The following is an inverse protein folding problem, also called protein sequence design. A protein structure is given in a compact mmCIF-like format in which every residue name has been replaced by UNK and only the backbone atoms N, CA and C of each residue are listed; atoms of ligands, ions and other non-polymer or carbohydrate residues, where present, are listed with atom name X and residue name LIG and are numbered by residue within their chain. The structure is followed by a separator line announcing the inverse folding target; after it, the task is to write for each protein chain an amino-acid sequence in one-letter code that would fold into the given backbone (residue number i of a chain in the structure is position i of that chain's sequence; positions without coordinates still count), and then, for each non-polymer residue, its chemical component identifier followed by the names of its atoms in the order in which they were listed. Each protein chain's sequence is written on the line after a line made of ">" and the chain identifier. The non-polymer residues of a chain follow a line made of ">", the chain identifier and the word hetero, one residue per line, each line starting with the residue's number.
data_IF_279674468696
#
_entry.id   IF_279674468696
#
_cell.length_a   1.000
_cell.length_b   1.000
_cell.length_c   1.000
_cell.angle_alpha   90.00
_cell.angle_beta   90.00
_cell.angle_gamma   90.00
#
_symmetry.space_group_name_H-M   'P 1'
#
loop_
_entity.id
_entity.type
_entity.pdbx_description
1 polymer ?
#
# COMPACT_ATOMS: atom_id res chain seq x y z
N UNK A 1 0.27 33.24 -3.65
CA UNK A 1 -0.90 31.64 -4.25
C UNK A 1 -2.29 32.44 -4.82
N UNK A 2 -2.84 31.86 -5.73
CA UNK A 2 -3.98 32.27 -6.36
C UNK A 2 -4.49 31.05 -6.57
N UNK A 3 -4.52 29.50 -5.94
CA UNK A 3 -5.20 28.29 -6.33
C UNK A 3 -4.45 27.74 -5.47
N UNK A 4 -5.51 26.77 -4.98
CA UNK A 4 -5.06 25.48 -3.92
C UNK A 4 -4.29 24.85 -5.07
N UNK A 5 -3.42 23.84 -3.48
CA UNK A 5 -2.22 23.25 -4.37
C UNK A 5 -2.69 21.68 -5.52
N UNK A 6 -3.58 21.09 -4.43
CA UNK A 6 -3.75 20.14 -5.45
C UNK A 6 -4.44 19.90 -6.38
N UNK A 7 -5.94 20.35 -6.30
CA UNK A 7 -6.91 20.20 -6.92
C UNK A 7 -7.23 21.84 -7.82
N UNK A 8 -6.29 22.83 -7.79
CA UNK A 8 -6.35 23.85 -8.18
C UNK A 8 -7.44 24.80 -7.97
N UNK A 9 -8.02 24.48 -7.32
CA UNK A 9 -9.33 25.76 -6.60
C UNK A 9 -9.16 26.88 -6.77
N UNK A 10 -9.88 28.38 -7.61
CA UNK A 10 -9.28 29.65 -7.11
C UNK A 10 -9.50 30.08 -5.64
N UNK A 11 -8.66 31.15 -5.91
CA UNK A 11 -8.76 31.31 -3.98
C UNK A 11 -9.10 33.00 -4.08
N UNK A 12 -10.15 33.18 -3.32
CA UNK A 12 -10.59 34.33 -2.88
C UNK A 12 -9.55 35.56 -2.60
N UNK A 13 -10.16 36.29 -3.60
CA UNK A 13 -9.04 37.89 -3.61
C UNK A 13 -9.09 38.59 -2.38
N UNK A 14 -7.82 39.68 -2.02
CA UNK A 14 -7.90 40.27 -0.75
C UNK A 14 -8.99 41.37 -1.00
N UNK A 15 -9.72 41.37 0.36
CA UNK A 15 -11.09 42.77 0.08
C UNK A 15 -10.83 43.34 1.34
N UNK A 16 -11.88 44.27 1.92
CA UNK A 16 -11.92 44.57 3.45
C UNK A 16 -12.47 43.54 4.67
N UNK A 17 -12.52 43.90 5.62
CA UNK A 17 -12.63 42.89 6.53
C UNK A 17 -12.09 41.31 6.49
N UNK A 18 -10.90 41.08 5.80
CA UNK A 18 -10.16 39.83 5.58
C UNK A 18 -10.94 38.48 5.58
N UNK A 19 -11.71 38.77 4.98
CA UNK A 19 -12.71 37.32 4.72
C UNK A 19 -12.34 36.04 4.02
N UNK A 20 -11.68 36.78 3.12
CA UNK A 20 -10.37 35.49 2.23
C UNK A 20 -9.37 34.79 3.16
N UNK A 21 -9.14 35.10 4.06
CA UNK A 21 -8.17 34.92 4.77
C UNK A 21 -8.97 33.40 5.33
N UNK A 22 -10.07 33.47 5.76
CA UNK A 22 -10.86 32.55 6.51
C UNK A 22 -11.42 31.46 5.47
N UNK A 23 -11.92 31.70 4.13
CA UNK A 23 -12.12 31.39 3.19
C UNK A 23 -11.11 30.57 2.78
N UNK A 24 -9.97 31.08 2.44
CA UNK A 24 -9.06 30.55 1.65
C UNK A 24 -8.74 29.18 2.48
N UNK A 25 -8.14 29.27 3.68
CA UNK A 25 -8.08 28.42 4.60
C UNK A 25 -8.70 27.17 4.63
N UNK A 26 -10.37 27.36 4.47
CA UNK A 26 -11.05 26.59 4.47
C UNK A 26 -11.69 26.11 2.72
N UNK A 27 -11.10 26.40 1.62
CA UNK A 27 -10.36 25.78 0.23
C UNK A 27 -9.25 25.08 0.74
N UNK A 28 -8.02 25.40 1.14
CA UNK A 28 -7.07 24.94 1.52
C UNK A 28 -7.16 23.14 2.10
N UNK A 29 -8.01 23.60 3.12
CA UNK A 29 -8.74 21.99 3.82
C UNK A 29 -9.42 21.37 2.98
N UNK A 30 -10.48 21.84 2.33
CA UNK A 30 -11.27 21.37 1.21
C UNK A 30 -10.62 20.70 0.19
N UNK A 31 -9.85 21.31 -0.68
CA UNK A 31 -8.80 21.03 -1.59
C UNK A 31 -7.53 19.40 -0.96
N UNK A 32 -7.03 19.96 0.58
CA UNK A 32 -6.50 18.43 0.87
C UNK A 32 -7.60 17.31 1.40
N UNK A 33 -8.27 17.60 1.61
CA UNK A 33 -9.68 16.61 2.02
C UNK A 33 -10.23 15.82 0.58
N UNK A 34 -10.14 16.35 -0.33
CA UNK A 34 -11.21 16.14 -1.54
C UNK A 34 -10.21 15.00 -2.07
N UNK A 35 -9.15 15.12 -2.35
CA UNK A 35 -8.28 13.94 -2.68
C UNK A 35 -6.92 13.57 -2.10
N UNK A 36 -7.25 13.27 -0.57
CA UNK A 36 -6.85 13.16 0.39
C UNK A 36 -5.01 12.10 0.40
N UNK A 37 -4.45 12.90 0.23
CA UNK A 37 -2.86 11.86 0.01
C UNK A 37 -1.92 12.54 1.07
N UNK A 38 -2.11 11.65 2.25
CA UNK A 38 -1.31 11.48 3.36
C UNK A 38 -0.18 11.21 2.75
N UNK A 39 1.05 12.35 3.15
CA UNK A 39 2.71 11.48 2.96
C UNK A 39 2.95 10.36 3.72
N UNK A 40 2.80 10.39 5.27
CA UNK A 40 2.97 9.29 6.12
C UNK A 40 1.92 9.54 7.00
N UNK A 41 1.48 8.32 7.72
CA UNK A 41 1.17 8.17 9.14
C UNK A 41 1.50 7.58 10.30
N UNK A 42 3.34 7.95 9.98
CA UNK A 42 3.76 7.52 11.36
C UNK A 42 4.99 8.00 11.79
N UNK A 43 5.30 9.12 10.87
CA UNK A 43 6.11 10.09 10.86
C UNK A 43 5.54 10.78 11.96
N UNK A 44 6.61 10.93 13.99
CA UNK A 44 6.65 12.04 14.58
C UNK A 44 6.99 13.49 14.58
N UNK A 45 7.94 13.63 13.65
CA UNK A 45 8.74 14.85 13.37
C UNK A 45 7.91 15.67 12.16
N UNK A 46 7.63 16.51 12.03
CA UNK A 46 7.28 17.61 10.76
C UNK A 46 8.41 17.97 9.64
N UNK A 47 8.37 17.92 8.72
CA UNK A 47 9.88 17.75 7.94
C UNK A 47 9.98 19.57 8.03
N UNK A 48 11.33 19.78 8.09
CA UNK A 48 11.52 21.44 8.32
C UNK A 48 11.36 22.39 6.88
N UNK A 49 10.95 21.53 5.59
CA UNK A 49 10.44 21.88 4.79
C UNK A 49 9.45 21.07 4.18
N UNK A 50 7.90 21.51 3.76
CA UNK A 50 7.15 20.99 3.33
C UNK A 50 6.07 21.78 2.34
N UNK A 51 6.11 21.53 1.56
CA UNK A 51 5.20 22.01 0.07
C UNK A 51 3.97 22.26 0.48
N UNK A 52 3.49 23.17 0.16
CA UNK A 52 1.73 23.51 0.28
C UNK A 52 1.09 22.38 -0.24
N UNK A 53 0.01 22.06 0.34
CA UNK A 53 -1.11 20.63 -0.08
C UNK A 53 -0.07 19.73 0.55
N UNK A 54 0.75 19.95 1.57
CA UNK A 54 1.31 18.36 2.26
C UNK A 54 0.64 17.85 3.13
N UNK A 55 0.10 16.54 3.28
CA UNK A 55 -0.28 16.59 4.01
C UNK A 55 -0.04 15.59 4.68
N UNK A 56 0.12 15.32 6.31
CA UNK A 56 0.16 14.37 7.38
C UNK A 56 -0.51 14.06 8.25
N UNK A 57 -0.78 12.40 9.13
CA UNK A 57 -1.55 12.22 10.32
C UNK A 57 -0.42 12.52 11.07
N UNK A 58 -0.95 12.95 12.14
CA UNK A 58 0.15 13.45 13.05
C UNK A 58 -0.54 12.08 13.91
N UNK A 59 0.79 11.15 14.42
CA UNK A 59 0.45 10.22 15.18
C UNK A 59 0.74 10.76 16.73
N UNK A 60 0.19 9.39 17.80
CA UNK A 60 1.00 9.81 19.21
C UNK A 60 2.53 9.91 19.08
N UNK A 61 2.62 10.78 20.17
CA UNK A 61 4.31 11.01 20.52
C UNK A 61 4.91 12.34 19.44
N UNK A 62 4.46 12.99 18.62
CA UNK A 62 4.51 13.67 17.71
C UNK A 62 5.21 15.11 18.20
N UNK A 63 6.09 15.76 17.92
CA UNK A 63 6.89 16.36 18.18
C UNK A 63 6.93 17.98 17.61
N UNK A 64 7.88 18.73 17.80
CA UNK A 64 7.81 20.48 17.27
C UNK A 64 6.36 20.75 16.75
N UNK A 65 6.47 21.35 15.82
CA UNK A 65 4.68 21.84 15.33
C UNK A 65 3.55 20.72 15.33
N UNK A 66 3.90 20.08 15.61
CA UNK A 66 2.34 19.10 15.72
C UNK A 66 2.55 18.38 17.29
N UNK A 67 3.04 19.05 18.66
CA UNK A 67 2.77 18.80 20.05
C UNK A 67 1.39 19.04 19.88
N UNK A 68 0.85 17.97 21.18
CA UNK A 68 -0.61 18.39 21.01
C UNK A 68 -1.31 18.08 20.24
N UNK A 69 -1.12 17.69 18.62
CA UNK A 69 -2.05 17.58 17.76
C UNK A 69 -1.87 16.00 17.06
N UNK A 70 -1.97 15.28 18.13
CA UNK A 70 -1.64 13.81 17.84
C UNK A 70 -3.27 13.66 17.57
N UNK A 71 -3.72 12.26 16.47
CA UNK A 71 -4.57 11.70 16.02
C UNK A 71 -5.45 12.74 15.23
N UNK A 72 -4.88 14.00 14.75
CA UNK A 72 -5.35 14.61 13.24
C UNK A 72 -4.60 14.71 12.43
N UNK A 73 -5.34 15.19 11.00
CA UNK A 73 -4.44 15.17 10.25
C UNK A 73 -4.05 16.87 9.89
N UNK A 74 -2.33 16.81 9.66
CA UNK A 74 -1.37 18.05 9.17
C UNK A 74 -1.57 18.72 8.16
N UNK A 75 -2.08 19.45 7.64
CA UNK A 75 -2.11 20.20 6.10
C UNK A 75 -1.07 21.50 5.90
N UNK A 76 -0.21 21.52 5.58
CA UNK A 76 0.70 22.20 5.39
C UNK A 76 0.59 23.26 4.43
N UNK A 77 -0.01 24.65 4.81
CA UNK A 77 -0.88 25.27 3.92
C UNK A 77 0.15 27.25 4.55
N UNK A 78 0.69 27.85 3.49
CA UNK A 78 0.54 29.45 3.83
C UNK A 78 1.57 29.62 4.88
N UNK A 79 2.67 28.50 4.85
CA UNK A 79 3.61 28.14 5.50
C UNK A 79 4.04 27.99 6.96
N UNK A 80 2.53 27.30 7.36
CA UNK A 80 1.61 26.97 8.55
C UNK A 80 1.42 25.67 8.63
N UNK A 81 0.68 24.66 9.73
CA UNK A 81 0.17 23.43 9.63
C UNK A 81 -1.33 24.00 10.10
N UNK A 82 -1.73 23.20 9.11
CA UNK A 82 -3.12 23.80 9.88
C UNK A 82 -4.01 22.07 9.72
N UNK A 83 -4.42 22.10 11.18
CA UNK A 83 -4.76 20.34 11.48
C UNK A 83 -6.16 19.80 11.92
N UNK A 84 -7.08 19.71 10.93
CA UNK A 84 -8.08 18.99 10.99
C UNK A 84 -8.41 17.81 11.92
N UNK A 85 -9.83 17.31 12.39
CA UNK A 85 -9.61 16.11 12.93
C UNK A 85 -10.42 15.45 12.18
N UNK A 86 -9.78 14.23 11.81
CA UNK A 86 -10.55 12.64 11.03
C UNK A 86 -11.53 12.84 11.36
N UNK A 87 -13.10 12.21 10.27
CA UNK A 87 -14.13 11.47 11.09
C UNK A 87 -13.98 10.04 10.35
N UNK A 88 -14.40 8.65 11.12
CA UNK A 88 -14.83 7.62 10.60
C UNK A 88 -15.20 7.68 9.23
N UNK A 89 -14.69 6.61 8.14
CA UNK A 89 -15.22 6.58 7.10
C UNK A 89 -14.83 7.52 5.75
N UNK A 90 -13.52 8.43 6.26
CA UNK A 90 -12.23 9.21 5.59
C UNK A 90 -11.60 7.99 5.45
N UNK A 91 -11.33 8.53 3.69
CA UNK A 91 -10.49 7.62 2.71
C UNK A 91 -9.27 8.19 2.47
N UNK A 92 -7.90 7.82 2.71
CA UNK A 92 -6.72 8.39 1.51
C UNK A 92 -6.22 7.75 1.38
N UNK A 93 -4.75 8.17 0.03
CA UNK A 93 -3.93 7.27 -0.24
C UNK A 93 -2.47 7.62 1.10
N UNK A 94 -1.64 6.81 1.18
CA UNK A 94 -0.55 6.57 1.89
C UNK A 94 0.97 6.40 1.10
N UNK A 95 1.41 7.92 0.89
CA UNK A 95 2.69 7.42 -0.08
C UNK A 95 2.98 7.02 0.05
N UNK A 96 4.31 7.30 1.53
CA UNK A 96 5.54 6.36 1.76
C UNK A 96 4.97 4.54 1.85
N UNK A 97 3.66 4.24 2.24
CA UNK A 97 3.32 2.67 2.26
C UNK A 97 3.10 2.62 0.64
N UNK A 98 2.53 3.28 -0.13
CA UNK A 98 2.06 3.35 -1.65
C UNK A 98 0.45 2.54 -1.29
N UNK A 99 -0.18 2.38 -0.24
CA UNK A 99 -1.46 2.45 -0.11
C UNK A 99 -2.45 2.88 0.18
N UNK A 100 -3.60 2.47 -0.26
CA UNK A 100 -4.94 3.16 0.71
C UNK A 100 -5.48 3.01 2.05
N UNK A 101 -5.47 3.75 2.59
CA UNK A 101 -6.33 3.91 4.06
C UNK A 101 -7.98 4.29 4.16
N UNK A 102 -8.33 3.31 4.99
CA UNK A 102 -9.21 3.77 5.64
C UNK A 102 -9.70 4.29 7.65
N UNK A 103 -9.72 5.40 7.75
CA UNK A 103 -9.93 6.58 9.09
C UNK A 103 -11.43 5.28 9.38
N UNK A 104 -11.00 4.65 10.80
CA UNK A 104 -12.13 3.92 11.35
C UNK A 104 -12.46 4.87 12.89
N UNK A 105 -12.28 5.86 12.64
CA UNK A 105 -12.77 6.67 14.34
C UNK A 105 -11.92 7.15 14.81
N UNK A 106 -10.38 6.12 14.98
CA UNK A 106 -9.31 6.25 15.91
C UNK A 106 -8.05 5.95 15.47
N UNK A 107 -7.91 5.52 14.08
CA UNK A 107 -6.53 4.99 13.33
C UNK A 107 -7.00 4.93 11.96
N UNK A 108 -5.61 5.05 11.01
CA UNK A 108 -5.89 4.97 9.97
C UNK A 108 -5.40 3.21 9.99
N UNK A 109 -6.32 2.65 8.72
CA UNK A 109 -6.01 0.88 8.70
C UNK A 109 -6.22 1.14 7.47
N UNK A 110 -4.51 0.60 6.95
CA UNK A 110 -3.67 0.83 5.97
C UNK A 110 -4.35 -0.51 5.01
N UNK A 111 -4.76 -0.60 3.72
CA UNK A 111 -5.51 -1.67 2.94
C UNK A 111 -6.43 -2.13 3.07
N UNK A 112 -6.99 -1.36 4.35
CA UNK A 112 -8.65 -1.59 4.47
C UNK A 112 -10.00 -1.65 3.58
N UNK A 113 -10.73 -2.08 3.33
CA UNK A 113 -11.59 -2.34 2.44
C UNK A 113 -13.01 -1.93 3.88
N UNK A 114 -13.05 -2.64 4.71
CA UNK A 114 -14.14 -2.84 5.52
C UNK A 114 -13.05 -2.35 7.08
N UNK A 115 -13.90 -1.26 7.72
CA UNK A 115 -13.59 -1.42 9.09
C UNK A 115 -14.71 -1.39 10.28
N UNK A 116 -14.90 -2.29 11.00
CA UNK A 116 -16.29 -2.30 11.98
C UNK A 116 -15.88 -1.12 12.90
N UNK A 117 -16.77 -0.79 14.12
CA UNK A 117 -17.04 0.46 15.20
C UNK A 117 -15.59 0.10 16.20
N UNK A 118 -15.86 -1.47 16.68
CA UNK A 118 -14.74 -1.53 17.37
C UNK A 118 -13.22 -2.06 16.68
N UNK A 119 -13.11 -1.60 15.35
CA UNK A 119 -11.52 -1.75 14.82
C UNK A 119 -11.13 -2.27 14.43
N UNK A 120 -12.34 -3.72 14.26
CA UNK A 120 -12.13 -4.71 13.24
C UNK A 120 -12.05 -4.62 11.69
N UNK A 121 -10.53 -4.93 11.07
CA UNK A 121 -10.83 -5.21 9.50
C UNK A 121 -10.45 -5.66 8.61
N UNK A 122 -11.15 -5.67 6.96
CA UNK A 122 -10.97 -6.66 6.26
C UNK A 122 -10.04 -5.90 5.42
N UNK A 123 -9.27 -6.78 5.12
CA UNK A 123 -7.91 -6.19 4.55
C UNK A 123 -7.64 -7.10 2.72
N UNK A 124 -7.49 -5.83 2.01
CA UNK A 124 -7.13 -6.46 0.69
C UNK A 124 -5.73 -6.25 -0.17
N UNK A 125 -4.97 -7.11 0.19
CA UNK A 125 -3.29 -6.27 -0.27
C UNK A 125 -2.67 -7.59 -1.29
N UNK A 126 -1.66 -6.93 -1.87
CA UNK A 126 -1.04 -6.83 -2.91
C UNK A 126 0.01 -7.23 -2.21
N UNK A 127 1.08 -8.17 -2.30
CA UNK A 127 2.44 -8.27 -1.73
C UNK A 127 3.55 -8.77 -3.00
N UNK A 128 3.83 -7.43 -3.35
CA UNK A 128 5.07 -7.81 -4.71
C UNK A 128 6.72 -8.02 -3.93
N UNK A 129 7.26 -8.94 -4.80
CA UNK A 129 8.70 -9.00 -4.80
C UNK A 129 9.05 -9.66 -5.97
N UNK A 130 10.64 -9.10 -6.31
CA UNK A 130 11.24 -9.48 -7.56
C UNK A 130 12.19 -10.70 -6.51
N UNK A 131 12.13 -11.59 -7.47
CA UNK A 131 12.64 -13.06 -7.24
C UNK A 131 13.83 -13.20 -8.11
N UNK A 132 15.23 -13.49 -7.68
CA UNK A 132 16.73 -13.83 -7.97
C UNK A 132 16.53 -15.46 -8.54
N UNK A 133 16.23 -15.55 -9.60
CA UNK A 133 16.51 -17.14 -9.40
C UNK A 133 17.66 -17.82 -9.36
N UNK A 134 18.05 -18.61 -8.59
CA UNK A 134 19.13 -19.61 -7.99
C UNK A 134 19.66 -20.63 -9.23
N UNK A 135 20.66 -21.01 -9.60
CA UNK A 135 20.74 -22.58 -9.73
C UNK A 135 20.23 -23.50 -9.34
N UNK A 136 19.35 -24.47 -10.40
CA UNK A 136 19.26 -25.63 -9.29
C UNK A 136 17.61 -25.98 -9.95
N UNK A 137 17.32 -27.39 -9.33
CA UNK A 137 15.53 -27.44 -10.22
C UNK A 137 14.77 -26.88 -9.05
N UNK A 138 14.50 -26.33 -8.42
CA UNK A 138 13.76 -25.02 -7.38
C UNK A 138 14.40 -23.99 -6.61
N UNK A 139 13.53 -23.21 -6.09
CA UNK A 139 13.97 -22.29 -5.23
C UNK A 139 12.73 -22.16 -4.17
N UNK A 140 13.01 -21.43 -3.42
CA UNK A 140 11.76 -20.60 -2.67
C UNK A 140 12.39 -19.19 -1.99
N UNK A 141 10.82 -18.59 -2.21
CA UNK A 141 10.83 -17.05 -1.85
C UNK A 141 10.83 -16.62 -0.59
N UNK A 142 11.15 -15.58 -0.16
CA UNK A 142 11.11 -15.19 1.05
C UNK A 142 9.76 -15.32 2.04
N UNK A 143 9.12 -15.06 2.49
CA UNK A 143 7.93 -15.23 3.24
C UNK A 143 6.89 -14.30 2.88
N UNK A 144 6.07 -14.67 1.24
CA UNK A 144 5.58 -13.74 0.84
C UNK A 144 3.92 -14.02 1.21
N UNK A 145 3.45 -15.56 1.82
CA UNK A 145 2.00 -14.98 2.11
C UNK A 145 2.14 -15.37 4.01
N UNK A 146 1.35 -14.40 4.26
CA UNK A 146 1.57 -13.64 5.81
C UNK A 146 0.38 -14.97 6.44
N UNK A 147 0.75 -15.26 7.37
CA UNK A 147 -0.04 -16.22 8.51
C UNK A 147 -1.41 -15.58 8.51
N UNK A 148 -2.92 -16.14 8.87
CA UNK A 148 -4.17 -16.12 8.57
C UNK A 148 -4.73 -15.38 7.43
N UNK A 149 -4.32 -15.82 6.55
CA UNK A 149 -5.25 -15.05 5.34
C UNK A 149 -5.32 -15.41 4.42
N UNK A 150 -6.08 -15.35 3.20
CA UNK A 150 -6.83 -16.20 2.32
C UNK A 150 -6.19 -15.44 0.97
N UNK A 151 -5.67 -16.59 0.39
CA UNK A 151 -5.02 -16.33 -0.87
C UNK A 151 -5.95 -16.10 -2.36
N UNK A 152 -5.94 -15.34 -3.11
CA UNK A 152 -7.23 -15.09 -3.80
C UNK A 152 -6.21 -15.45 -5.88
N UNK A 153 -4.72 -15.43 -5.73
CA UNK A 153 -4.15 -15.92 -6.69
C UNK A 153 -2.88 -14.87 -6.66
N UNK A 154 -2.33 -15.29 -7.48
CA UNK A 154 -0.44 -14.71 -7.84
C UNK A 154 -0.66 -14.35 -8.75
N UNK A 155 -0.33 -13.01 -9.49
CA UNK A 155 0.41 -12.87 -10.53
C UNK A 155 1.72 -12.32 -10.92
N UNK A 156 2.40 -12.27 -12.01
CA UNK A 156 3.69 -12.09 -12.35
C UNK A 156 4.45 -12.03 -13.36
N UNK A 157 5.42 -11.55 -13.75
CA UNK A 157 6.23 -11.44 -14.58
C UNK A 157 7.68 -11.64 -14.85
N UNK A 158 8.37 -11.83 -16.04
CA UNK A 158 9.39 -12.47 -15.93
C UNK A 158 10.55 -10.88 -16.57
N UNK A 159 10.78 -10.72 -15.53
CA UNK A 159 11.70 -9.31 -15.65
C UNK A 159 13.18 -9.22 -16.16
N UNK A 160 13.68 -10.22 -15.66
CA UNK A 160 14.77 -10.74 -16.60
C UNK A 160 14.66 -12.25 -17.11
N UNK A 161 14.92 -12.39 -18.62
CA UNK A 161 15.07 -13.75 -19.22
C UNK A 161 15.70 -14.90 -18.40
N UNK A 162 14.89 -16.27 -18.39
CA UNK A 162 15.15 -17.35 -17.46
C UNK A 162 16.16 -17.72 -18.19
N UNK A 163 17.27 -18.39 -17.61
CA UNK A 163 18.33 -19.21 -18.37
C UNK A 163 18.16 -20.68 -17.29
N UNK A 164 18.90 -21.58 -18.27
CA UNK A 164 19.09 -23.11 -17.56
C UNK A 164 18.50 -23.97 -18.82
N UNK A 165 18.48 -25.35 -18.59
CA UNK A 165 18.24 -26.75 -19.35
C UNK A 165 16.64 -26.72 -19.88
N UNK A 166 16.07 -26.01 -18.38
CA UNK A 166 14.30 -26.04 -17.95
C UNK A 166 13.50 -25.87 -19.45
N UNK A 167 12.31 -26.44 -19.76
CA UNK A 167 11.61 -26.12 -21.48
C UNK A 167 10.25 -25.01 -20.50
N UNK A 168 10.13 -24.91 -19.36
CA UNK A 168 9.14 -23.86 -18.78
C UNK A 168 9.19 -23.78 -17.09
N UNK A 169 8.43 -23.17 -16.48
CA UNK A 169 8.78 -23.55 -15.03
C UNK A 169 7.32 -23.03 -14.20
N UNK A 170 7.63 -23.69 -13.15
CA UNK A 170 5.60 -23.36 -12.17
C UNK A 170 6.03 -22.80 -10.96
N UNK A 171 4.92 -22.42 -10.79
CA UNK A 171 4.54 -21.02 -8.90
C UNK A 171 3.68 -22.09 -8.25
N UNK A 172 4.05 -22.24 -7.06
CA UNK A 172 3.49 -22.99 -6.52
C UNK A 172 3.43 -22.71 -4.67
N UNK A 173 3.36 -23.13 -3.71
CA UNK A 173 3.24 -23.60 -2.78
C UNK A 173 4.00 -24.74 -1.92
N UNK A 174 5.19 -25.00 -1.19
CA UNK A 174 5.63 -26.13 -0.30
C UNK A 174 4.15 -26.93 -0.13
N UNK A 175 4.24 -27.90 -0.60
CA UNK A 175 3.09 -28.87 -0.30
C UNK A 175 1.88 -28.89 -1.40
N UNK A 176 2.21 -28.02 -2.54
CA UNK A 176 1.20 -27.57 -3.93
C UNK A 176 1.97 -26.67 -4.49
N UNK A 177 2.59 -27.81 -5.21
CA UNK A 177 3.64 -27.84 -6.47
C UNK A 177 2.59 -26.99 -7.60
N UNK A 178 3.02 -25.80 -8.15
CA UNK A 178 2.46 -25.98 -9.43
C UNK A 178 0.96 -24.82 -9.48
N UNK A 179 0.19 -24.88 -8.37
CA UNK A 179 -1.09 -24.16 -7.95
C UNK A 179 -1.47 -23.33 -8.21
N UNK A 180 -0.62 -22.15 -8.86
CA UNK A 180 -0.40 -20.79 -9.18
C UNK A 180 0.06 -20.98 -10.89
N UNK A 181 0.57 -22.17 -11.05
CA UNK A 181 0.47 -21.72 -12.64
C UNK A 181 1.86 -22.95 -13.04
N UNK A 182 1.35 -23.60 -14.18
CA UNK A 182 2.64 -24.46 -14.70
C UNK A 182 2.85 -23.87 -16.43
N UNK A 183 4.06 -24.43 -16.39
CA UNK A 183 4.38 -24.15 -18.31
C UNK A 183 4.82 -23.12 -18.44
N UNK A 184 4.81 -21.90 -17.41
CA UNK A 184 5.13 -20.65 -17.40
C UNK A 184 6.37 -20.56 -19.05
N UNK A 185 6.32 -19.40 -19.50
CA UNK A 185 7.07 -18.98 -20.27
C UNK A 185 8.28 -18.27 -19.87
N UNK A 186 9.73 -18.44 -20.33
CA UNK A 186 11.13 -18.37 -20.32
C UNK A 186 11.57 -16.47 -20.07
N UNK A 187 10.80 -16.07 -21.30
CA UNK A 187 11.30 -15.47 -21.96
C UNK A 187 10.98 -13.82 -21.23
N UNK A 188 11.67 -12.99 -21.26
CA UNK A 188 11.19 -11.40 -20.59
C UNK A 188 9.86 -10.82 -21.34
N UNK A 189 9.40 -10.68 -19.69
CA UNK A 189 7.86 -10.26 -20.65
C UNK A 189 6.39 -11.50 -20.73
N UNK A 190 6.97 -12.90 -20.34
CA UNK A 190 6.19 -13.85 -19.86
C UNK A 190 5.93 -13.49 -18.58
N UNK A 191 4.42 -13.60 -18.51
CA UNK A 191 3.52 -13.21 -17.26
C UNK A 191 2.41 -14.57 -16.99
N UNK A 192 2.18 -14.26 -15.43
CA UNK A 192 1.25 -15.45 -14.94
C UNK A 192 0.76 -14.80 -14.34
N UNK A 193 -0.50 -15.40 -14.51
CA UNK A 193 -2.11 -15.14 -13.79
C UNK A 193 -2.43 -16.28 -13.37
N UNK A 194 -2.04 -16.52 -11.97
CA UNK A 194 -2.83 -18.07 -11.05
C UNK A 194 -3.92 -17.84 -10.40
N UNK A 195 -5.09 -17.70 -10.57
CA UNK A 195 -5.88 -17.60 -9.81
C UNK A 195 -5.94 -19.07 -9.03
N UNK A 196 -6.38 -19.03 -8.07
CA UNK A 196 -6.88 -20.28 -7.25
C UNK A 196 -8.65 -20.57 -7.61
N UNK A 197 -8.40 -21.85 -7.93
CA UNK A 197 -10.15 -22.21 -8.02
C UNK A 197 -11.05 -22.27 -6.86
N UNK A 198 -10.37 -22.70 -5.51
CA UNK A 198 -11.21 -22.09 -4.64
C UNK A 198 -9.71 -21.36 -3.42
N UNK A 199 -10.78 -19.95 -2.56
CA UNK A 199 -9.78 -19.74 -2.04
C UNK A 199 -8.68 -20.47 -1.02
N UNK A 200 -7.44 -20.04 -0.58
CA UNK A 200 -6.92 -21.00 -0.10
C UNK A 200 -6.36 -20.28 1.12
N UNK A 201 -6.75 -20.82 2.21
CA UNK A 201 -6.15 -20.38 3.85
C UNK A 201 -4.97 -20.72 4.50
N UNK A 202 -4.30 -20.17 4.48
CA UNK A 202 -2.93 -19.77 4.90
C UNK A 202 -2.90 -19.70 6.80
N UNK A 203 -2.52 -21.01 7.63
CA UNK A 203 -1.78 -20.67 8.82
C UNK A 203 -0.30 -20.66 8.83
N UNK A 204 0.20 -20.58 8.14
CA UNK A 204 1.59 -20.20 8.58
C UNK A 204 2.41 -19.18 7.85
N UNK A 205 3.60 -18.51 8.14
CA UNK A 205 4.25 -17.64 7.21
C UNK A 205 4.53 -18.90 6.11
N UNK A 206 4.08 -18.61 4.50
CA UNK A 206 4.74 -19.34 3.66
C UNK A 206 5.40 -18.39 2.58
N UNK A 207 6.50 -19.35 2.34
CA UNK A 207 7.02 -19.31 1.13
C UNK A 207 6.49 -19.25 -0.10
N UNK A 208 6.20 -18.74 -1.47
CA UNK A 208 6.13 -19.18 -2.47
C UNK A 208 7.32 -20.32 -3.58
N UNK A 209 6.64 -21.61 -3.41
CA UNK A 209 7.95 -22.65 -4.24
C UNK A 209 7.76 -22.24 -6.19
N UNK A 210 9.05 -22.41 -6.35
CA UNK A 210 9.21 -21.76 -7.85
C UNK A 210 10.17 -22.69 -8.33
N UNK A 211 9.56 -23.66 -9.23
CA UNK A 211 10.13 -25.07 -9.96
C UNK A 211 10.21 -24.91 -11.46
N UNK A 212 11.74 -25.47 -12.10
CA UNK A 212 11.35 -25.60 -13.17
C UNK A 212 11.09 -27.44 -13.56
N UNK A 213 10.49 -26.73 -14.83
CA UNK A 213 10.09 -27.70 -15.35
C UNK A 213 11.03 -28.72 -16.42
N UNK A 214 11.44 -29.60 -16.43
CA UNK A 214 12.44 -31.02 -17.24
C UNK A 214 13.70 -30.57 -17.71
N UNK A 215 14.02 -29.63 -16.57
CA UNK A 215 15.80 -29.37 -16.29
C UNK A 215 15.88 -28.49 -14.67
N UNK A 216 16.85 -27.38 -14.92
CA UNK A 216 17.28 -26.71 -13.84
C UNK A 216 17.45 -25.03 -14.43
N UNK A 217 17.32 -24.12 -13.54
CA UNK A 217 17.37 -22.87 -13.84
C UNK A 217 19.16 -22.73 -13.60
N UNK A 218 19.40 -21.51 -14.43
CA UNK A 218 20.68 -21.28 -14.13
C UNK A 218 20.45 -19.45 -13.76
N UNK A 219 19.83 -19.10 -14.16
CA UNK A 219 19.72 -17.66 -13.54
C UNK A 219 17.79 -17.00 -14.25
N UNK A 220 18.24 -15.38 -14.20
CA UNK A 220 16.71 -14.33 -14.39
C UNK A 220 16.62 -14.32 -12.76
N UNK A 221 14.95 -13.29 -13.57
CA UNK A 221 14.42 -12.87 -12.33
C UNK A 221 13.26 -13.02 -12.99
N UNK A 222 11.82 -12.76 -11.85
CA UNK A 222 10.90 -12.50 -11.94
C UNK A 222 9.89 -11.89 -10.29
N UNK A 223 9.07 -11.06 -11.16
CA UNK A 223 8.54 -10.23 -9.84
C UNK A 223 7.02 -11.08 -9.66
N UNK A 224 6.76 -11.38 -8.85
CA UNK A 224 5.56 -12.12 -8.27
C UNK A 224 4.71 -11.12 -7.39
N UNK A 225 3.55 -11.21 -7.06
CA UNK A 225 2.73 -10.46 -6.49
C UNK A 225 1.48 -11.19 -6.12
N UNK A 226 1.41 -11.48 -4.91
CA UNK A 226 0.51 -12.31 -3.72
C UNK A 226 -0.51 -10.98 -3.69
N UNK A 227 -1.95 -11.57 -4.31
CA UNK A 227 -2.99 -11.53 -3.66
C UNK A 227 -4.18 -11.89 -3.12
N UNK A 228 -4.17 -11.51 -1.99
CA UNK A 228 -4.98 -11.77 -0.46
C UNK A 228 -5.63 -11.20 0.19
N UNK A 229 -6.35 -11.68 1.12
CA UNK A 229 -7.38 -10.95 2.12
C UNK A 229 -7.16 -11.50 3.11
N UNK A 230 -7.24 -10.38 4.30
CA UNK A 230 -6.85 -10.76 5.89
C UNK A 230 -7.95 -10.37 6.54
N UNK A 231 -7.94 -10.48 7.89
CA UNK A 231 -8.71 -9.84 8.66
C UNK A 231 -7.73 -9.02 9.84
N UNK A 232 -8.01 -8.58 10.84
CA UNK A 232 -7.69 -8.11 11.72
C UNK A 232 -8.64 -8.21 12.93
N UNK A 233 -8.29 -7.90 14.01
CA UNK A 233 -9.14 -8.35 15.46
C UNK A 233 -9.66 -6.94 15.99
N UNK A 234 -11.10 -6.84 16.08
CA UNK A 234 -11.26 -5.44 17.20
C UNK A 234 -10.48 -5.25 18.71
N UNK A 235 -10.69 -3.90 18.78
CA UNK A 235 -9.83 -3.79 20.29
C UNK A 235 -10.84 -3.84 20.95
N UNK A 236 -10.20 -3.82 22.30
CA UNK A 236 -10.60 -3.35 23.30
C UNK A 236 -11.19 -1.66 23.85
#
# INVERSE_FOLDING_TARGET
>A
MTRTANIDLPLVQAAQAQKHVTVNEAFALLDAAAQLVLASVTQTVPPAEAADGTVFHVPPGAVDAWVGQAGRVAVFSNGGWVFVAPRAGWRGWISDTGTTALFDGAVWQPQAVAVSAHGAASLMEVIEADIDLQSGPELTSPDLIPVGCVVLGISGIVTEAIGGTLSGWRVGVPGGSGRYGTGLGLSLGSWVQGVTGQPQAYYSQTPLLIEAEGGSFSGGRVRLAVHLFRMTLPRV
#
